data_IF_094723479234
#
_entry.id   IF_094723479234
#
_cell.length_a   1.000
_cell.length_b   1.000
_cell.length_c   1.000
_cell.angle_alpha   90.00
_cell.angle_beta   90.00
_cell.angle_gamma   90.00
#
_symmetry.space_group_name_H-M   'P 1'
#
loop_
_entity.id
_entity.type
_entity.pdbx_description
1 polymer ?
#
# COMPACT_ATOMS: atom_id res chain seq x y z
N UNK A 1 17.45 3.62 13.28
CA UNK A 1 15.81 2.95 12.70
C UNK A 1 16.01 1.35 12.15
N UNK A 2 15.19 0.72 12.82
CA UNK A 2 14.96 -0.57 11.86
C UNK A 2 13.56 -0.75 11.68
N UNK A 3 13.39 -1.11 10.42
CA UNK A 3 12.32 -1.12 9.34
C UNK A 3 11.93 -2.84 9.34
N UNK A 4 10.35 -2.99 9.44
CA UNK A 4 9.71 -4.07 8.66
C UNK A 4 8.85 -4.07 7.86
N UNK A 5 8.60 -4.33 6.79
CA UNK A 5 7.20 -4.06 5.98
C UNK A 5 6.95 -5.17 6.01
N UNK A 6 5.38 -4.78 6.33
CA UNK A 6 4.34 -6.20 6.65
C UNK A 6 3.55 -6.18 5.34
N UNK A 7 3.04 -5.39 4.58
CA UNK A 7 1.96 -5.21 3.43
C UNK A 7 2.44 -4.29 1.75
N UNK A 8 2.66 -4.46 1.21
CA UNK A 8 2.76 -3.98 0.07
C UNK A 8 1.35 -4.36 -1.12
N UNK A 9 0.99 -3.29 -1.21
CA UNK A 9 0.12 -3.17 -2.53
C UNK A 9 0.28 -2.00 -3.29
N UNK A 10 -0.25 -2.78 -5.23
CA UNK A 10 -0.06 -2.10 -6.21
C UNK A 10 -1.50 -2.32 -6.74
N UNK A 11 -2.28 -1.47 -7.52
CA UNK A 11 -3.27 -1.14 -8.40
C UNK A 11 -3.40 -0.95 -9.40
N UNK A 12 -3.82 -1.38 -10.57
CA UNK A 12 -3.79 -0.83 -11.47
C UNK A 12 -4.77 -1.03 -12.39
N UNK A 13 -5.97 -0.06 -12.29
CA UNK A 13 -7.12 0.73 -13.10
C UNK A 13 -7.45 1.11 -14.12
N UNK A 14 -8.01 0.84 -14.67
CA UNK A 14 -8.61 1.37 -16.20
C UNK A 14 -9.90 1.60 -16.38
N UNK A 15 -10.32 1.84 -17.39
CA UNK A 15 -11.80 2.14 -17.92
C UNK A 15 -12.18 0.72 -18.73
N UNK A 16 -13.58 -0.28 -17.48
CA UNK A 16 -13.48 -1.40 -18.04
C UNK A 16 -14.10 -2.02 -19.22
N UNK A 17 -14.57 -0.47 -19.85
CA UNK A 17 -14.71 -0.54 -21.31
C UNK A 17 -13.40 -0.80 -22.72
N UNK A 18 -12.33 -0.56 -21.93
CA UNK A 18 -10.87 -0.58 -22.69
C UNK A 18 -10.86 -1.82 -22.28
N UNK A 19 -10.79 -2.93 -21.05
CA UNK A 19 -10.26 -3.94 -20.88
C UNK A 19 -11.43 -5.14 -21.04
N UNK A 20 -11.33 -5.58 -22.75
CA UNK A 20 -12.51 -6.13 -22.98
C UNK A 20 -11.30 -7.31 -23.84
N UNK A 21 -12.22 -8.65 -23.07
CA UNK A 21 -11.96 -9.89 -24.18
C UNK A 21 -11.87 -9.65 -25.98
N UNK A 22 -10.84 -9.82 -26.93
CA UNK A 22 -11.71 -9.73 -28.39
C UNK A 22 -12.05 -10.55 -28.52
N UNK A 23 -12.35 -11.76 -27.88
CA UNK A 23 -13.40 -13.26 -28.00
C UNK A 23 -14.00 -13.17 -27.01
N UNK A 24 -14.79 -13.99 -26.58
CA UNK A 24 -15.35 -14.61 -25.42
C UNK A 24 -13.54 -14.96 -24.44
N UNK A 25 -13.60 -14.87 -23.68
CA UNK A 25 -12.50 -16.27 -23.29
C UNK A 25 -13.65 -16.99 -21.94
N UNK A 26 -12.95 -18.31 -21.97
CA UNK A 26 -13.33 -19.66 -20.95
C UNK A 26 -12.77 -18.56 -19.53
N UNK A 27 -13.95 -18.73 -18.70
CA UNK A 27 -13.20 -18.22 -17.25
C UNK A 27 -12.71 -19.04 -16.48
N UNK A 28 -13.11 -20.91 -16.70
CA UNK A 28 -12.21 -21.59 -15.96
C UNK A 28 -10.58 -21.67 -16.46
N UNK A 29 -10.66 -21.57 -17.31
CA UNK A 29 -9.49 -21.85 -18.91
C UNK A 29 -8.49 -20.50 -17.95
N UNK A 30 -8.95 -19.73 -17.83
CA UNK A 30 -8.58 -18.09 -17.17
C UNK A 30 -7.82 -18.53 -15.79
N UNK A 31 -8.73 -19.12 -14.58
CA UNK A 31 -8.40 -19.71 -13.30
C UNK A 31 -7.43 -20.26 -12.97
N UNK A 32 -7.63 -21.22 -13.95
CA UNK A 32 -6.49 -22.10 -14.19
C UNK A 32 -4.89 -21.46 -14.35
N UNK A 33 -5.24 -21.10 -15.47
CA UNK A 33 -4.10 -20.34 -15.93
C UNK A 33 -2.84 -19.66 -15.07
N UNK A 34 -4.06 -18.69 -14.08
CA UNK A 34 -3.69 -17.78 -13.07
C UNK A 34 -3.37 -18.40 -12.10
N UNK A 35 -3.98 -19.79 -11.89
CA UNK A 35 -3.33 -20.70 -10.74
C UNK A 35 -1.67 -21.39 -10.83
N UNK A 36 -1.67 -21.89 -12.51
CA UNK A 36 -0.53 -22.22 -12.62
C UNK A 36 0.70 -21.02 -12.73
N UNK A 37 0.46 -20.48 -13.11
CA UNK A 37 1.53 -18.90 -13.50
C UNK A 37 1.95 -18.55 -11.69
N UNK A 38 0.78 -18.54 -10.75
CA UNK A 38 1.39 -17.66 -9.72
C UNK A 38 0.77 -19.05 -8.38
N UNK A 39 1.17 -19.91 -9.06
CA UNK A 39 0.98 -21.57 -7.70
C UNK A 39 0.18 -21.37 -6.67
N UNK A 40 -1.15 -20.76 -7.12
CA UNK A 40 -2.29 -20.58 -6.01
C UNK A 40 -2.96 -21.74 -5.85
N UNK A 41 -3.17 -22.21 -4.27
CA UNK A 41 -3.32 -23.64 -3.88
C UNK A 41 -4.71 -24.18 -3.96
N UNK A 42 -5.71 -22.73 -4.22
CA UNK A 42 -6.87 -23.03 -3.99
C UNK A 42 -7.28 -21.88 -5.37
N UNK A 43 -8.90 -22.50 -6.01
CA UNK A 43 -9.33 -21.57 -6.71
C UNK A 43 -10.26 -20.46 -5.71
N UNK A 44 -10.26 -19.01 -7.26
CA UNK A 44 -10.74 -18.03 -6.85
C UNK A 44 -12.13 -17.78 -5.67
N UNK A 45 -12.17 -17.38 -4.90
CA UNK A 45 -13.21 -16.87 -4.01
C UNK A 45 -13.89 -15.47 -4.49
N UNK A 46 -15.23 -15.10 -4.88
CA UNK A 46 -15.64 -14.05 -5.70
C UNK A 46 -16.02 -13.08 -4.79
N UNK A 47 -15.11 -11.77 -5.28
CA UNK A 47 -15.52 -10.33 -3.96
C UNK A 47 -16.98 -9.47 -4.05
N UNK A 48 -17.17 -8.78 -3.30
CA UNK A 48 -18.17 -8.41 -3.31
C UNK A 48 -18.11 -7.04 -4.03
N UNK A 49 -18.78 -6.75 -5.29
CA UNK A 49 -18.77 -5.77 -6.14
C UNK A 49 -18.16 -6.47 -7.51
N UNK A 50 -18.19 -7.67 -7.70
CA UNK A 50 -17.63 -8.66 -8.95
C UNK A 50 -16.33 -8.27 -9.24
N UNK A 51 -15.64 -10.07 -9.37
CA UNK A 51 -14.64 -10.28 -9.72
C UNK A 51 -14.13 -11.37 -8.99
N UNK A 52 -13.19 -11.38 -8.74
CA UNK A 52 -12.28 -13.04 -8.63
C UNK A 52 -10.77 -12.16 -7.53
N UNK A 53 -11.09 -13.14 -6.56
CA UNK A 53 -9.66 -12.88 -5.39
C UNK A 53 -8.96 -14.11 -5.14
N UNK A 54 -7.86 -14.56 -5.17
CA UNK A 54 -7.12 -15.38 -5.38
C UNK A 54 -5.99 -15.36 -4.28
N UNK A 55 -5.47 -16.42 -3.15
CA UNK A 55 -4.99 -16.07 -2.07
C UNK A 55 -4.09 -16.99 -2.02
N UNK A 56 -2.79 -16.14 -1.13
CA UNK A 56 -1.28 -16.94 -0.97
C UNK A 56 -0.51 -18.19 -1.90
N UNK A 57 -0.18 -17.12 -3.30
CA UNK A 57 0.30 -17.92 -4.44
C UNK A 57 1.78 -17.20 -4.36
N UNK A 58 2.47 -17.80 -5.31
CA UNK A 58 3.79 -18.10 -5.42
C UNK A 58 4.28 -17.72 -6.96
N UNK A 59 5.20 -16.88 -7.24
CA UNK A 59 5.83 -16.02 -8.20
C UNK A 59 6.99 -16.51 -8.44
N UNK A 60 7.76 -17.35 -9.21
CA UNK A 60 9.25 -17.60 -9.09
C UNK A 60 9.29 -16.29 -9.99
N UNK A 61 10.35 -15.53 -9.99
CA UNK A 61 11.10 -14.20 -10.71
C UNK A 61 12.90 -14.72 -10.07
N UNK A 62 13.03 -14.84 -11.68
CA UNK A 62 14.70 -14.62 -11.67
C UNK A 62 15.04 -16.01 -10.50
N UNK A 63 15.88 -15.78 -9.29
CA UNK A 63 16.02 -16.23 -8.56
C UNK A 63 15.96 -16.91 -6.46
N UNK A 64 14.86 -15.83 -6.87
CA UNK A 64 13.33 -15.61 -5.92
C UNK A 64 11.87 -15.83 -5.91
N UNK A 65 11.40 -16.50 -5.04
CA UNK A 65 10.32 -16.69 -4.72
C UNK A 65 9.30 -15.52 -4.31
N UNK A 66 8.66 -14.68 -5.01
CA UNK A 66 7.66 -13.55 -4.52
C UNK A 66 6.32 -14.24 -3.26
N UNK A 67 6.08 -13.68 -2.21
CA UNK A 67 4.70 -14.55 -1.92
C UNK A 67 3.58 -13.41 -2.40
N UNK A 68 2.96 -14.19 -2.94
CA UNK A 68 1.27 -13.26 -3.06
C UNK A 68 0.19 -13.46 -2.45
N UNK A 69 0.12 -12.79 -0.98
CA UNK A 69 -0.82 -12.63 0.18
C UNK A 69 -2.06 -12.80 -0.69
N UNK A 70 -2.62 -11.79 -1.83
CA UNK A 70 -3.59 -11.64 -2.55
C UNK A 70 -3.22 -10.88 -3.63
N UNK A 71 -4.27 -11.84 -4.91
CA UNK A 71 -4.29 -11.42 -5.93
C UNK A 71 -5.47 -11.46 -6.26
N UNK A 72 -6.46 -9.45 -6.96
CA UNK A 72 -7.67 -9.75 -6.89
C UNK A 72 -7.53 -9.18 -8.45
N UNK A 73 -8.85 -9.83 -9.39
CA UNK A 73 -8.71 -9.21 -10.43
C UNK A 73 -10.41 -9.24 -10.65
N UNK A 74 -10.56 -7.88 -10.94
CA UNK A 74 -12.01 -6.53 -11.10
C UNK A 74 -12.25 -6.52 -13.20
N UNK A 75 -13.38 -6.41 -13.26
CA UNK A 75 -13.90 -5.80 -14.49
C UNK A 75 -13.09 -4.30 -15.15
N UNK A 76 -12.32 -3.98 -14.17
CA UNK A 76 -12.01 -2.23 -14.19
C UNK A 76 -10.21 -2.04 -13.76
N UNK A 77 -9.84 -3.51 -13.14
CA UNK A 77 -8.50 -3.47 -12.89
C UNK A 77 -8.14 -4.71 -12.25
N UNK A 78 -6.62 -4.68 -11.28
CA UNK A 78 -6.22 -5.94 -11.25
C UNK A 78 -5.13 -5.22 -9.78
N UNK A 79 -5.31 -5.80 -8.44
CA UNK A 79 -4.89 -5.73 -7.01
C UNK A 79 -4.32 -6.55 -6.67
N UNK A 80 -2.98 -6.14 -6.41
CA UNK A 80 -1.63 -7.28 -5.68
C UNK A 80 -1.46 -6.79 -4.27
N UNK A 81 -1.68 -7.60 -3.63
CA UNK A 81 -0.59 -8.00 -2.34
C UNK A 81 0.43 -8.75 -2.40
N UNK A 82 1.35 -8.50 -1.60
CA UNK A 82 2.58 -9.13 -1.43
C UNK A 82 3.05 -8.35 0.27
N UNK A 83 3.78 -9.59 1.17
CA UNK A 83 4.28 -8.95 2.50
C UNK A 83 5.66 -8.18 2.51
N UNK A 84 6.46 -7.68 1.28
CA UNK A 84 7.12 -7.94 1.01
C UNK A 84 7.70 -6.09 0.71
N UNK A 85 8.01 -5.76 -0.90
CA UNK A 85 7.96 -4.67 -1.50
C UNK A 85 7.01 -4.14 -2.59
N UNK A 86 6.54 -2.73 -2.96
CA UNK A 86 5.75 -2.60 -3.68
C UNK A 86 6.82 -2.97 -4.98
N UNK A 87 7.65 -3.01 -5.08
CA UNK A 87 8.77 -3.33 -6.72
C UNK A 87 8.12 -5.10 -6.71
N UNK A 88 8.23 -5.54 -5.76
CA UNK A 88 7.77 -6.73 -5.78
C UNK A 88 6.11 -7.00 -6.17
N UNK A 89 5.08 -6.72 -5.74
CA UNK A 89 3.88 -6.48 -5.90
C UNK A 89 4.00 -5.58 -7.61
N UNK A 90 4.40 -4.95 -8.17
CA UNK A 90 4.73 -4.47 -9.35
C UNK A 90 5.13 -5.65 -10.48
N UNK A 91 6.04 -6.45 -9.78
CA UNK A 91 6.50 -7.66 -11.12
C UNK A 91 5.27 -8.57 -10.83
N UNK A 92 4.71 -8.91 -9.61
CA UNK A 92 3.53 -9.76 -10.01
C UNK A 92 2.64 -9.31 -10.84
N UNK A 93 1.84 -8.05 -10.89
CA UNK A 93 1.13 -7.42 -11.56
C UNK A 93 1.65 -7.33 -13.18
N UNK A 94 2.94 -7.43 -13.45
CA UNK A 94 2.91 -6.81 -14.56
C UNK A 94 2.88 -8.34 -15.83
N UNK A 95 3.41 -9.50 -14.78
CA UNK A 95 3.15 -10.80 -15.00
C UNK A 95 1.70 -11.20 -15.50
N UNK A 96 0.62 -10.61 -14.46
CA UNK A 96 -0.92 -11.07 -14.74
C UNK A 96 -1.18 -10.32 -15.84
N UNK A 97 -0.90 -9.19 -16.16
CA UNK A 97 -0.82 -7.87 -17.30
C UNK A 97 -0.63 -9.35 -18.86
N UNK A 98 0.79 -8.88 -18.62
CA UNK A 98 1.14 -10.44 -19.60
C UNK A 98 0.33 -11.61 -19.80
N UNK A 99 -0.15 -12.17 -18.69
CA UNK A 99 -0.91 -13.16 -19.10
C UNK A 99 -2.27 -12.60 -19.55
N UNK A 100 -3.27 -11.96 -19.30
CA UNK A 100 -4.35 -11.49 -19.82
C UNK A 100 -4.07 -11.06 -20.84
N UNK A 101 -3.08 -10.21 -21.59
CA UNK A 101 -3.04 -9.88 -22.61
C UNK A 101 -3.07 -10.78 -23.85
N UNK A 102 -1.58 -12.08 -23.32
CA UNK A 102 -2.02 -13.41 -24.08
C UNK A 102 -3.26 -14.44 -24.08
N UNK A 103 -3.39 -14.21 -23.47
CA UNK A 103 -5.04 -14.51 -23.81
C UNK A 103 -5.78 -13.83 -24.38
N UNK A 104 -5.84 -12.80 -25.00
CA UNK A 104 -6.66 -11.62 -25.54
C UNK A 104 -7.19 -10.67 -25.19
N UNK A 105 -7.29 -10.41 -24.04
CA UNK A 105 -7.87 -9.56 -23.34
C UNK A 105 -7.02 -7.84 -24.06
N UNK A 106 -8.17 -6.83 -24.58
CA UNK A 106 -7.26 -5.72 -25.51
C UNK A 106 -6.24 -4.65 -24.24
N UNK A 107 -5.59 -4.53 -24.45
CA UNK A 107 -4.71 -3.31 -23.92
C UNK A 107 -5.54 -2.15 -24.10
N UNK A 108 -5.03 -1.52 -23.20
CA UNK A 108 -5.78 -0.07 -22.53
C UNK A 108 -5.64 1.05 -23.40
N UNK A 109 -6.36 2.11 -24.29
CA UNK A 109 -5.88 2.92 -25.09
C UNK A 109 -5.83 4.59 -24.18
N UNK A 110 -6.73 4.42 -23.00
CA UNK A 110 -6.24 5.36 -21.95
C UNK A 110 -4.99 4.71 -21.05
N UNK A 111 -4.57 5.62 -20.65
CA UNK A 111 -3.27 6.12 -19.64
C UNK A 111 -3.72 4.93 -17.87
N UNK A 112 -3.58 3.93 -17.59
CA UNK A 112 -3.98 3.39 -16.62
C UNK A 112 -3.99 4.02 -15.32
N UNK A 113 -4.60 4.11 -14.08
CA UNK A 113 -3.99 4.53 -12.94
C UNK A 113 -3.29 3.66 -11.98
N UNK A 114 -2.25 4.15 -11.64
CA UNK A 114 -1.17 3.02 -11.27
C UNK A 114 -0.77 3.44 -9.98
N UNK A 115 -1.24 3.07 -8.75
CA UNK A 115 -1.59 3.64 -7.65
C UNK A 115 -0.43 2.46 -6.14
N UNK A 116 0.51 2.83 -5.72
CA UNK A 116 0.49 2.12 -4.85
C UNK A 116 0.37 2.46 -3.47
N UNK A 117 0.48 1.32 -2.54
CA UNK A 117 0.33 1.14 -0.83
C UNK A 117 1.29 0.44 -0.09
N UNK A 118 2.23 0.70 0.48
CA UNK A 118 3.31 0.77 1.24
C UNK A 118 3.04 0.56 3.08
N UNK A 119 2.49 -0.36 3.89
CA UNK A 119 2.71 -0.48 5.43
C UNK A 119 4.16 -0.75 5.69
N UNK A 120 4.62 -0.12 6.50
CA UNK A 120 5.84 -0.48 7.12
C UNK A 120 5.85 -0.37 8.78
N UNK A 121 6.11 -1.13 9.71
CA UNK A 121 6.83 -1.05 10.53
C UNK A 121 8.02 -0.54 11.14
N UNK A 122 7.80 0.66 11.58
CA UNK A 122 9.39 1.32 12.06
C UNK A 122 9.63 1.78 13.65
N UNK A 123 10.51 1.26 14.02
CA UNK A 123 11.42 1.48 15.14
C UNK A 123 12.38 2.72 15.00
N UNK A 124 12.00 3.78 15.76
CA UNK A 124 13.03 4.57 15.45
C UNK A 124 14.24 5.25 16.81
N UNK A 125 14.84 5.65 16.46
CA UNK A 125 16.12 5.83 17.64
C UNK A 125 15.82 6.85 18.20
N UNK A 126 14.96 7.47 17.63
CA UNK A 126 15.28 8.86 18.40
C UNK A 126 12.89 8.92 18.96
N UNK A 127 12.68 9.49 19.77
CA UNK A 127 11.20 9.60 19.68
C UNK A 127 10.64 11.00 18.88
N UNK A 128 9.56 10.25 17.86
CA UNK A 128 9.47 11.19 17.02
C UNK A 128 8.38 12.57 17.89
N UNK A 129 8.18 12.44 18.83
CA UNK A 129 7.44 13.71 19.91
C UNK A 129 8.55 14.24 19.61
N UNK A 130 9.93 14.41 19.18
CA UNK A 130 10.88 15.54 19.42
C UNK A 130 11.04 16.38 18.44
N UNK A 131 10.04 16.07 17.71
CA UNK A 131 9.49 17.09 16.36
C UNK A 131 8.50 18.35 17.26
N UNK A 132 8.09 17.55 17.94
CA UNK A 132 6.74 19.11 18.92
C UNK A 132 7.40 19.34 19.18
N UNK A 133 7.06 21.35 19.59
CA UNK A 133 7.87 21.91 20.62
C UNK A 133 7.33 21.28 22.35
N UNK A 134 7.61 20.65 23.26
CA UNK A 134 7.19 20.57 24.50
C UNK A 134 6.54 21.75 25.01
N UNK A 135 6.89 22.78 24.73
CA UNK A 135 5.60 23.69 25.66
C UNK A 135 4.52 23.83 24.81
N UNK A 136 4.26 23.22 23.45
CA UNK A 136 2.90 23.32 22.66
C UNK A 136 2.10 21.92 23.37
N UNK A 137 3.43 21.09 23.42
CA UNK A 137 2.26 19.83 24.49
C UNK A 137 1.58 20.40 25.52
N UNK A 138 2.59 21.01 26.63
CA UNK A 138 2.41 21.34 27.83
C UNK A 138 0.96 22.34 27.90
N UNK A 139 1.11 23.12 26.59
CA UNK A 139 -0.25 24.22 26.48
C UNK A 139 -1.22 23.24 26.36
N UNK A 140 -1.06 22.67 26.02
CA UNK A 140 -2.55 21.20 25.11
C UNK A 140 -2.85 20.74 26.24
N UNK A 141 -1.86 19.95 27.02
CA UNK A 141 -2.63 19.31 28.45
C UNK A 141 -2.78 20.45 29.49
N UNK A 142 -2.60 21.67 29.88
CA UNK A 142 -3.15 22.36 30.45
C UNK A 142 -4.41 23.27 29.97
N UNK A 143 -4.88 23.07 29.05
CA UNK A 143 -6.01 23.70 28.25
C UNK A 143 -6.91 22.33 28.16
N UNK A 144 -7.13 21.05 28.70
CA UNK A 144 -7.93 19.92 28.71
C UNK A 144 -8.10 19.70 30.45
N UNK A 145 -9.57 19.17 30.70
CA UNK A 145 -10.57 19.14 32.02
C UNK A 145 -9.89 18.05 32.59
N UNK A 146 -8.82 17.40 31.93
CA UNK A 146 -8.10 15.81 32.48
C UNK A 146 -6.93 16.29 33.16
N UNK A 147 -5.73 15.60 33.78
CA UNK A 147 -5.19 15.26 34.55
C UNK A 147 -4.15 14.73 33.24
N UNK A 148 -3.07 14.98 32.93
CA UNK A 148 -2.30 14.01 31.73
C UNK A 148 -1.59 14.63 31.26
N UNK A 149 -0.45 14.04 30.58
CA UNK A 149 0.43 14.71 29.99
C UNK A 149 0.11 14.67 28.30
N UNK A 150 -0.01 15.33 27.55
CA UNK A 150 -0.04 15.16 25.75
C UNK A 150 1.11 15.13 25.60
N UNK A 151 0.83 13.66 24.52
CA UNK A 151 1.89 13.41 23.78
C UNK A 151 1.40 13.00 22.52
N UNK A 152 2.51 12.88 21.65
CA UNK A 152 2.05 12.88 19.92
C UNK A 152 1.88 11.19 19.73
N UNK A 153 0.64 10.94 18.90
CA UNK A 153 -0.36 9.80 18.66
C UNK A 153 0.19 9.38 17.30
N UNK A 154 -0.01 10.76 16.73
CA UNK A 154 -0.57 10.26 14.87
C UNK A 154 0.40 11.55 14.39
N UNK A 155 0.97 11.13 12.95
CA UNK A 155 1.26 12.38 11.95
C UNK A 155 0.20 11.76 10.90
N UNK A 156 -0.22 12.59 9.82
CA UNK A 156 -0.74 12.78 9.32
C UNK A 156 -0.78 13.20 8.11
N UNK A 157 -0.83 13.10 6.93
CA UNK A 157 -1.38 14.08 5.75
C UNK A 157 -1.88 13.74 4.79
N UNK A 158 -3.03 14.72 4.33
CA UNK A 158 -3.76 14.37 3.16
C UNK A 158 -3.73 15.36 1.93
N UNK A 159 -4.20 14.93 0.64
CA UNK A 159 -4.47 15.74 -0.25
C UNK A 159 -5.77 16.70 -0.37
N UNK A 160 -5.79 17.80 -0.26
CA UNK A 160 -7.12 18.54 -0.23
C UNK A 160 -7.60 18.16 -1.80
N UNK A 161 -8.97 17.35 -2.30
CA UNK A 161 -8.88 16.81 -3.50
C UNK A 161 -8.98 17.91 -4.78
N UNK A 162 -9.78 19.15 -4.16
CA UNK A 162 -9.90 20.45 -5.45
C UNK A 162 -8.44 20.77 -5.68
N UNK A 163 -7.46 20.55 -4.61
CA UNK A 163 -5.74 20.91 -5.58
C UNK A 163 -4.96 19.88 -5.86
N UNK A 164 -5.57 18.87 -6.12
CA UNK A 164 -5.08 17.79 -7.37
C UNK A 164 -5.37 18.05 -8.73
N UNK A 165 -4.02 18.46 -8.98
CA UNK A 165 -3.67 19.17 -10.83
C UNK A 165 -4.68 18.07 -11.71
N UNK A 166 -4.25 16.56 -11.61
CA UNK A 166 -5.14 15.67 -12.36
C UNK A 166 -6.08 15.44 -11.98
N UNK A 167 -7.66 15.65 -12.98
CA UNK A 167 -8.75 15.20 -12.25
C UNK A 167 -8.79 13.54 -12.00
N UNK A 168 -8.06 12.32 -12.59
CA UNK A 168 -8.16 10.98 -12.66
C UNK A 168 -7.67 10.95 -11.69
N UNK A 169 -7.08 11.50 -10.47
CA UNK A 169 -6.75 11.10 -9.13
C UNK A 169 -7.20 11.70 -7.90
N UNK A 170 -8.87 12.99 -8.42
CA UNK A 170 -9.62 13.40 -7.52
C UNK A 170 -10.43 12.47 -7.19
N UNK A 171 -11.15 11.23 -7.38
CA UNK A 171 -12.04 9.97 -7.29
C UNK A 171 -11.36 9.05 -6.21
N UNK A 172 -10.27 8.65 -6.55
CA UNK A 172 -9.37 7.77 -5.99
C UNK A 172 -8.38 8.63 -4.27
N UNK A 173 -9.17 9.36 -3.58
CA UNK A 173 -9.05 10.24 -2.62
C UNK A 173 -8.00 8.99 -1.37
N UNK A 174 -6.55 9.55 -1.89
CA UNK A 174 -5.88 8.57 -0.89
C UNK A 174 -4.88 8.95 0.42
N UNK A 175 -5.35 8.39 2.03
CA UNK A 175 -4.80 8.99 2.54
C UNK A 175 -3.07 8.50 2.23
N UNK A 176 -2.57 9.81 2.16
CA UNK A 176 -1.07 9.83 1.67
C UNK A 176 -0.09 9.12 2.53
N UNK A 177 -0.41 9.48 3.86
CA UNK A 177 0.86 9.17 4.31
C UNK A 177 0.61 9.36 5.91
N UNK A 178 1.09 8.27 7.02
CA UNK A 178 0.23 8.42 8.42
C UNK A 178 1.16 7.29 8.87
N UNK A 179 1.78 7.74 10.23
CA UNK A 179 2.74 7.04 11.31
C UNK A 179 2.11 7.10 12.33
N UNK A 180 1.41 6.31 13.00
CA UNK A 180 0.51 6.25 14.55
C UNK A 180 1.19 5.07 15.24
N UNK A 181 1.51 5.70 16.52
CA UNK A 181 1.88 4.94 17.46
C UNK A 181 1.09 3.12 17.24
N UNK A 182 1.67 2.43 17.52
CA UNK A 182 0.82 0.69 17.92
C UNK A 182 -0.26 1.09 19.18
N UNK A 183 -1.12 1.12 18.76
CA UNK A 183 -2.33 0.73 20.52
C UNK A 183 -1.72 -0.28 21.46
N UNK A 184 -1.46 0.00 22.81
CA UNK A 184 -1.02 -0.96 23.97
C UNK A 184 0.50 -1.24 23.94
N UNK A 185 1.25 -0.47 23.07
CA UNK A 185 3.21 -1.05 23.03
C UNK A 185 3.03 0.38 23.89
N UNK A 186 4.27 0.02 24.69
CA UNK A 186 4.63 0.97 25.95
C UNK A 186 5.13 2.25 24.94
N UNK A 187 4.87 3.31 25.81
CA UNK A 187 5.58 4.71 25.15
C UNK A 187 7.30 4.80 25.27
N UNK A 188 8.00 3.55 25.75
CA UNK A 188 9.07 3.36 25.94
C UNK A 188 9.76 2.96 24.28
N UNK A 189 8.92 2.11 23.72
CA UNK A 189 9.21 1.80 21.85
C UNK A 189 8.79 3.12 21.17
N UNK A 190 9.76 2.93 20.63
CA UNK A 190 9.80 3.96 19.44
C UNK A 190 9.26 3.11 18.44
N UNK A 191 8.42 2.33 18.48
CA UNK A 191 7.67 1.91 17.41
C UNK A 191 6.66 2.55 17.17
N UNK A 192 6.34 2.61 15.31
CA UNK A 192 5.36 3.36 14.59
C UNK A 192 4.84 2.04 13.94
N UNK A 193 3.42 2.60 13.62
CA UNK A 193 2.81 1.65 12.21
C UNK A 193 2.68 2.97 11.25
N UNK A 194 3.15 2.59 10.02
CA UNK A 194 3.48 4.07 9.11
C UNK A 194 2.90 3.15 7.73
N UNK A 195 1.92 3.63 7.47
CA UNK A 195 1.02 3.76 6.35
C UNK A 195 1.46 4.88 5.22
N UNK A 196 1.44 4.73 3.88
CA UNK A 196 1.68 5.56 3.05
C UNK A 196 1.56 5.40 1.44
N UNK A 197 1.16 5.97 0.92
CA UNK A 197 0.86 5.76 -0.97
C UNK A 197 1.51 6.02 -1.94
N UNK A 198 2.69 5.43 -1.82
CA UNK A 198 4.07 5.45 -2.20
C UNK A 198 4.82 4.07 -2.37
N UNK A 199 5.70 3.95 -3.19
CA UNK A 199 6.50 3.25 -2.98
C UNK A 199 7.42 2.60 -1.97
N UNK A 200 7.67 1.81 -1.60
CA UNK A 200 8.08 1.13 -0.37
C UNK A 200 9.27 1.79 -0.27
N UNK A 201 10.48 1.74 -1.49
CA UNK A 201 11.22 2.70 -1.15
C UNK A 201 11.33 4.31 -0.30
N UNK A 202 10.66 5.19 -1.06
CA UNK A 202 10.02 6.61 -1.25
C UNK A 202 9.56 6.59 0.34
N UNK A 203 9.09 5.61 0.94
CA UNK A 203 8.13 5.49 2.17
C UNK A 203 9.77 5.72 3.35
N UNK A 204 10.08 4.79 3.03
CA UNK A 204 11.43 4.35 3.64
C UNK A 204 11.92 5.80 3.90
N UNK A 205 12.51 6.47 2.17
CA UNK A 205 13.21 7.49 2.75
C UNK A 205 12.70 8.32 3.33
N UNK A 206 11.24 8.60 3.29
CA UNK A 206 10.49 9.89 4.15
C UNK A 206 10.40 9.86 5.43
N UNK A 207 10.52 8.27 6.29
CA UNK A 207 10.63 7.66 7.54
C UNK A 207 11.97 8.45 7.91
N UNK A 208 12.90 7.97 7.16
CA UNK A 208 14.42 8.56 7.41
C UNK A 208 14.90 10.00 7.22
N UNK A 209 13.99 10.57 6.96
CA UNK A 209 13.35 12.14 7.06
C UNK A 209 12.97 12.23 8.72
N UNK A 210 12.08 12.21 9.04
CA UNK A 210 11.47 11.81 9.99
C UNK A 210 12.58 11.64 11.11
N UNK A 211 13.03 10.51 11.36
CA UNK A 211 13.86 10.14 12.01
C UNK A 211 15.24 11.68 12.41
N UNK A 212 15.73 11.38 11.26
CA UNK A 212 16.42 12.77 11.40
C UNK A 212 16.13 14.28 11.87
N UNK A 213 15.14 14.58 11.77
CA UNK A 213 14.46 15.72 12.32
C UNK A 213 14.27 15.46 13.65
N UNK A 214 13.10 14.43 14.40
CA UNK A 214 13.71 13.87 15.51
C UNK A 214 15.07 14.05 15.98
N UNK A 215 15.69 13.59 15.86
CA UNK A 215 17.17 13.79 16.26
C UNK A 215 18.20 14.95 15.86
N UNK A 216 17.51 15.88 15.26
CA UNK A 216 18.45 16.93 15.60
C UNK A 216 17.33 18.24 16.16
N UNK A 217 16.28 17.78 16.41
CA UNK A 217 14.84 18.51 17.47
C UNK A 217 15.55 18.42 18.78
N UNK A 218 16.22 16.99 19.10
CA UNK A 218 16.47 16.74 20.81
C UNK A 218 17.91 16.96 21.20
N UNK A 219 18.05 17.93 19.99
CA UNK A 219 19.67 18.78 20.63
C UNK A 219 19.92 20.21 20.85
#
# INVERSE_FOLDING_TARGET
MKIQITEAQVWWIVQPDEIRPVRGIDGPKMVSGLQSVFRFPSTPTEVQGGGAEFLNGRLSHKDQDILITKLAVFADGINVHVPTTTDDAEVVLQHALAFFFDLGVRRPTSEPVHFFQSIIVADFDSSLENIIPKSLLQKISKAMPIEGESQLFTFATNFDASLISNPRWRTVNPSLFRIERRAAASYDVNRYFCLANMKSSEHIEVLTEFEKFALTASK
#
